data_IF_371263936647
#
_entry.id   IF_371263936647
#
_cell.length_a   1.000
_cell.length_b   1.000
_cell.length_c   1.000
_cell.angle_alpha   90.00
_cell.angle_beta   90.00
_cell.angle_gamma   90.00
#
_symmetry.space_group_name_H-M   'P 1'
#
loop_
_entity.id
_entity.type
_entity.pdbx_description
1 polymer ?
#
# COMPACT_ATOMS: atom_id res chain seq x y z
N UNK A 1 7.96 -7.17 -27.87
CA UNK A 1 7.05 -7.50 -26.34
C UNK A 1 5.86 -7.68 -27.07
N UNK A 2 5.47 -8.16 -25.81
CA UNK A 2 3.90 -8.80 -26.00
C UNK A 2 3.32 -8.50 -24.22
N UNK A 3 2.26 -7.47 -24.22
CA UNK A 3 1.93 -7.08 -22.69
C UNK A 3 0.44 -7.50 -22.52
N UNK A 4 0.14 -7.72 -21.39
CA UNK A 4 -1.28 -7.98 -20.76
C UNK A 4 -1.31 -7.69 -19.42
N UNK A 5 -2.46 -6.32 -19.66
CA UNK A 5 -2.95 -5.89 -18.66
C UNK A 5 -4.78 -6.34 -18.05
N UNK A 6 -4.57 -6.55 -17.12
CA UNK A 6 -5.35 -7.48 -16.22
C UNK A 6 -6.37 -6.96 -14.78
N UNK A 7 -7.38 -7.08 -14.90
CA UNK A 7 -8.00 -6.68 -13.74
C UNK A 7 -7.20 -6.80 -12.45
N UNK A 8 -7.14 -5.28 -11.41
CA UNK A 8 -6.32 -5.90 -10.03
C UNK A 8 -7.08 -6.71 -9.22
N UNK A 9 -6.42 -6.96 -8.13
CA UNK A 9 -6.74 -7.83 -7.21
C UNK A 9 -6.75 -9.13 -7.58
N UNK A 10 -7.72 -10.01 -6.85
CA UNK A 10 -7.75 -11.38 -6.65
C UNK A 10 -7.68 -11.85 -8.27
N UNK A 11 -8.37 -11.26 -8.65
CA UNK A 11 -8.15 -12.22 -10.33
C UNK A 11 -6.90 -12.15 -11.05
N UNK A 12 -6.41 -11.13 -11.25
CA UNK A 12 -4.94 -11.25 -11.55
C UNK A 12 -3.79 -12.24 -10.53
N UNK A 13 -3.66 -12.07 -9.72
CA UNK A 13 -2.97 -13.44 -8.45
C UNK A 13 -3.42 -14.68 -8.88
N UNK A 14 -4.81 -14.71 -8.66
CA UNK A 14 -4.96 -16.55 -9.30
C UNK A 14 -4.56 -16.39 -10.28
N UNK A 15 -4.82 -15.90 -11.66
CA UNK A 15 -4.07 -16.39 -12.72
C UNK A 15 -2.96 -16.29 -13.43
N UNK A 16 -1.83 -15.38 -12.43
CA UNK A 16 -0.52 -15.55 -12.35
C UNK A 16 -0.13 -16.63 -11.67
N UNK A 17 -0.23 -17.09 -10.36
CA UNK A 17 -0.58 -18.44 -9.94
C UNK A 17 -0.58 -19.57 -10.85
N UNK A 18 -1.95 -19.72 -11.62
CA UNK A 18 -2.49 -20.68 -12.68
C UNK A 18 -1.54 -20.89 -13.71
N UNK A 19 -1.15 -19.57 -14.19
CA UNK A 19 -0.18 -19.82 -15.26
C UNK A 19 1.08 -19.93 -15.06
N UNK A 20 1.67 -19.95 -14.01
CA UNK A 20 3.05 -20.39 -13.29
C UNK A 20 2.80 -21.78 -12.87
N UNK A 21 2.02 -22.44 -12.19
CA UNK A 21 1.54 -23.82 -12.31
C UNK A 21 1.44 -24.85 -13.38
N UNK A 22 0.63 -24.00 -14.31
CA UNK A 22 1.06 -24.69 -15.61
C UNK A 22 2.02 -24.20 -16.44
N UNK A 23 2.73 -24.04 -16.39
CA UNK A 23 4.01 -23.90 -17.30
C UNK A 23 3.48 -22.52 -18.56
N UNK A 24 2.87 -21.91 -18.31
CA UNK A 24 2.69 -20.48 -19.55
C UNK A 24 2.36 -19.48 -18.94
N UNK A 25 3.46 -19.18 -18.12
CA UNK A 25 3.44 -18.44 -17.11
C UNK A 25 4.26 -16.60 -18.03
N UNK A 26 3.87 -15.55 -18.10
CA UNK A 26 4.60 -14.40 -18.88
C UNK A 26 6.15 -14.63 -18.33
N UNK A 27 7.04 -13.59 -19.13
CA UNK A 27 8.31 -13.86 -18.82
C UNK A 27 8.73 -12.60 -17.23
N UNK A 28 7.77 -11.65 -17.68
CA UNK A 28 7.81 -10.59 -16.35
C UNK A 28 6.41 -10.61 -16.12
N UNK A 29 6.22 -10.09 -14.65
CA UNK A 29 5.28 -9.89 -14.14
C UNK A 29 5.25 -8.24 -13.12
N UNK A 30 4.67 -7.98 -12.82
CA UNK A 30 4.42 -7.11 -11.50
C UNK A 30 3.74 -7.52 -10.49
N UNK A 31 4.19 -7.31 -9.49
CA UNK A 31 3.29 -7.99 -8.30
C UNK A 31 3.63 -6.95 -6.92
N UNK A 32 2.46 -6.68 -6.23
CA UNK A 32 2.36 -6.05 -4.85
C UNK A 32 3.92 -7.37 -4.14
N UNK A 33 4.59 -6.07 -3.18
CA UNK A 33 5.51 -6.83 -2.55
C UNK A 33 5.25 -7.60 -1.55
N UNK A 34 4.28 -7.19 -0.85
CA UNK A 34 3.81 -8.07 0.20
C UNK A 34 3.14 -8.97 -0.09
N UNK A 35 2.97 -9.40 -1.15
CA UNK A 35 2.46 -11.00 -2.05
C UNK A 35 3.40 -11.90 -2.57
N UNK A 36 4.77 -11.37 -2.64
CA UNK A 36 5.78 -12.68 -2.90
C UNK A 36 6.16 -13.48 -1.94
N UNK A 37 5.90 -13.24 -0.61
CA UNK A 37 5.97 -14.36 -0.14
C UNK A 37 4.69 -15.62 0.23
N UNK A 38 4.19 -15.49 -0.14
CA UNK A 38 2.72 -16.18 -0.73
C UNK A 38 2.90 -16.93 -1.48
N UNK A 39 3.95 -16.51 -2.74
CA UNK A 39 3.99 -17.45 -4.16
C UNK A 39 5.17 -17.53 -4.40
N UNK A 40 6.50 -17.44 -3.38
CA UNK A 40 7.93 -18.11 -3.59
C UNK A 40 7.65 -19.53 -3.50
N UNK A 41 7.43 -19.65 -2.02
CA UNK A 41 7.53 -21.29 -1.78
C UNK A 41 6.62 -22.41 -2.71
N UNK A 42 5.85 -21.69 -2.66
CA UNK A 42 5.09 -22.74 -4.24
C UNK A 42 5.87 -22.98 -5.44
N UNK A 43 6.89 -22.46 -5.79
CA UNK A 43 7.86 -21.99 -6.73
C UNK A 43 6.56 -21.59 -8.15
N UNK A 44 6.07 -20.71 -7.48
CA UNK A 44 5.01 -19.37 -8.44
C UNK A 44 5.83 -18.80 -9.39
N UNK A 45 6.92 -18.08 -8.74
CA UNK A 45 8.41 -17.29 -8.68
C UNK A 45 9.72 -18.23 -8.80
N UNK A 46 10.32 -17.57 -10.00
CA UNK A 46 11.66 -17.56 -9.99
C UNK A 46 12.62 -16.70 -9.74
N UNK A 47 13.68 -16.66 -8.51
CA UNK A 47 14.83 -15.91 -8.20
C UNK A 47 15.26 -14.93 -8.90
N UNK A 48 15.54 -13.54 -9.11
CA UNK A 48 16.26 -12.38 -9.55
C UNK A 48 17.34 -13.06 -9.42
N UNK A 49 18.26 -13.32 -11.12
CA UNK A 49 20.15 -12.90 -10.74
C UNK A 49 20.84 -11.67 -10.59
N UNK A 50 21.08 -11.68 -9.39
CA UNK A 50 21.24 -10.28 -8.77
C UNK A 50 22.88 -10.30 -9.52
N UNK A 51 23.49 -11.05 -10.05
CA UNK A 51 24.70 -10.58 -11.19
C UNK A 51 24.57 -10.12 -12.25
N UNK A 52 23.00 -10.71 -12.86
CA UNK A 52 22.85 -10.05 -14.07
C UNK A 52 21.76 -8.62 -13.93
N UNK A 53 21.32 -8.65 -12.63
CA UNK A 53 21.51 -7.38 -12.42
C UNK A 53 22.00 -6.25 -12.73
N UNK A 54 23.17 -6.53 -11.88
CA UNK A 54 24.28 -5.86 -11.92
C UNK A 54 25.04 -5.56 -13.08
N UNK A 55 25.00 -6.49 -14.04
CA UNK A 55 25.86 -6.28 -15.04
C UNK A 55 24.71 -5.13 -16.05
N UNK A 56 23.71 -4.91 -15.39
CA UNK A 56 22.48 -3.59 -15.86
C UNK A 56 22.75 -2.36 -15.47
N UNK A 57 23.67 -2.30 -14.38
CA UNK A 57 23.66 -1.32 -13.41
C UNK A 57 22.85 -0.98 -12.31
N UNK A 58 22.06 -2.27 -11.76
CA UNK A 58 20.95 -2.29 -10.57
C UNK A 58 21.63 -3.14 -9.70
N UNK A 59 21.93 -2.93 -8.26
CA UNK A 59 22.07 -3.38 -7.40
C UNK A 59 21.55 -2.72 -6.14
N UNK A 60 21.71 -3.76 -5.26
CA UNK A 60 21.13 -3.68 -3.99
C UNK A 60 20.96 -2.13 -3.14
N UNK A 61 22.38 -1.55 -2.97
CA UNK A 61 22.70 -0.07 -2.46
C UNK A 61 21.92 0.73 -2.99
N UNK A 62 21.10 0.75 -4.57
CA UNK A 62 20.28 1.65 -5.27
C UNK A 62 19.21 1.62 -4.70
N UNK A 63 18.33 1.01 -4.01
CA UNK A 63 17.09 0.78 -3.45
C UNK A 63 16.96 0.83 -1.79
N UNK A 64 15.42 1.30 -1.90
CA UNK A 64 15.31 1.45 -0.22
C UNK A 64 15.88 0.20 0.64
N UNK A 65 16.54 0.01 2.06
CA UNK A 65 16.68 -1.20 2.35
C UNK A 65 15.49 -1.92 2.89
N UNK A 66 14.65 -1.55 3.12
CA UNK A 66 13.01 -2.16 3.86
C UNK A 66 12.49 -2.79 2.78
N UNK A 67 12.22 -2.30 1.51
CA UNK A 67 11.72 -3.04 0.30
C UNK A 67 13.03 -4.06 -0.30
N UNK A 68 13.57 -3.95 -0.27
CA UNK A 68 14.69 -5.06 -0.91
C UNK A 68 15.12 -6.57 0.20
N UNK A 69 15.07 -5.74 1.41
CA UNK A 69 15.27 -6.99 2.74
C UNK A 69 13.87 -7.63 2.83
N UNK A 70 13.06 -7.30 2.28
CA UNK A 70 11.47 -7.94 2.05
C UNK A 70 10.96 -8.76 0.92
N UNK A 71 11.86 -8.38 0.12
CA UNK A 71 12.45 -8.83 -0.99
C UNK A 71 12.95 -10.14 -1.25
N UNK A 72 13.51 -10.44 -0.59
CA UNK A 72 14.85 -11.09 -0.13
C UNK A 72 13.75 -12.16 0.56
N UNK A 73 13.99 -13.81 0.21
CA UNK A 73 13.01 -14.35 0.59
C UNK A 73 14.39 -16.20 0.59
N UNK A 74 14.72 -16.62 1.90
CA UNK A 74 15.35 -17.42 2.17
C UNK A 74 16.70 -17.45 1.54
N UNK A 75 17.18 -15.83 1.52
CA UNK A 75 18.98 -15.45 0.77
C UNK A 75 18.57 -15.47 -1.11
N UNK A 76 17.43 -15.40 -1.40
CA UNK A 76 17.19 -15.00 -2.72
C UNK A 76 16.08 -13.97 -3.17
N UNK A 77 16.47 -12.98 -3.99
CA UNK A 77 15.67 -11.78 -4.67
C UNK A 77 14.61 -12.61 -5.38
N UNK A 78 13.35 -12.43 -4.77
CA UNK A 78 12.01 -12.81 -5.34
C UNK A 78 11.29 -11.97 -6.52
N UNK A 79 11.59 -10.12 -5.77
CA UNK A 79 10.87 -9.06 -6.30
C UNK A 79 12.37 -8.20 -6.94
N UNK A 80 11.73 -7.20 -7.65
CA UNK A 80 12.70 -5.66 -7.97
C UNK A 80 11.70 -5.18 -7.73
N UNK A 81 11.64 -4.27 -6.59
CA UNK A 81 11.18 -3.42 -6.26
C UNK A 81 11.24 -1.82 -7.28
N UNK A 82 9.73 -1.71 -7.70
CA UNK A 82 9.53 -0.41 -8.48
C UNK A 82 9.81 0.92 -8.22
N UNK A 83 8.67 0.86 -7.11
CA UNK A 83 7.78 1.82 -6.36
C UNK A 83 7.71 1.64 -4.67
N UNK A 84 7.24 2.78 -4.24
CA UNK A 84 6.72 2.62 -2.75
C UNK A 84 5.41 3.76 -3.20
N UNK A 85 4.54 2.80 -3.55
CA UNK A 85 2.89 3.23 -3.08
C UNK A 85 2.67 3.42 -1.78
N UNK A 86 1.84 5.38 -0.96
CA UNK A 86 1.30 4.98 -0.08
C UNK A 86 0.52 5.69 -0.02
N UNK A 87 -0.60 5.68 0.90
CA UNK A 87 -1.74 6.36 1.48
C UNK A 87 -1.04 7.85 2.03
N UNK A 88 -1.87 8.72 1.20
CA UNK A 88 -2.00 10.43 1.63
C UNK A 88 -2.79 10.80 2.62
N UNK A 89 -2.63 11.92 2.90
CA UNK A 89 -3.47 12.81 3.14
C UNK A 89 -3.44 14.35 2.21
N UNK A 90 -4.68 14.17 1.55
CA UNK A 90 -4.40 15.07 0.01
C UNK A 90 -5.27 16.48 0.89
N UNK A 91 -4.90 18.12 0.19
CA UNK A 91 -5.55 18.90 1.05
C UNK A 91 -5.65 19.74 0.04
N UNK A 92 -6.98 20.67 -0.05
CA UNK A 92 -7.75 21.48 -0.79
C UNK A 92 -6.90 22.94 -0.17
N UNK A 93 -5.92 24.22 -1.11
CA UNK A 93 -5.01 24.27 -0.70
C UNK A 93 -6.36 26.01 -0.48
N UNK A 94 -6.80 26.00 -1.60
CA UNK A 94 -7.80 27.17 -1.41
C UNK A 94 -9.32 27.22 -0.67
N UNK A 95 -9.69 25.65 -0.20
CA UNK A 95 -10.61 25.77 0.78
C UNK A 95 -9.49 25.66 2.05
N UNK A 96 -8.50 25.50 2.67
CA UNK A 96 -7.79 25.44 3.52
C UNK A 96 -7.08 27.11 3.94
N UNK A 97 -6.79 27.47 3.03
CA UNK A 97 -6.90 29.01 3.02
C UNK A 97 -7.79 29.98 3.71
N UNK A 98 -9.27 29.31 3.08
CA UNK A 98 -10.15 30.25 3.58
C UNK A 98 -10.74 29.54 5.58
N UNK A 99 -10.59 28.44 5.40
CA UNK A 99 -10.23 28.34 6.90
C UNK A 99 -9.41 28.87 8.00
N UNK A 100 -8.80 29.56 7.26
CA UNK A 100 -7.37 29.73 8.42
C UNK A 100 -6.17 28.46 8.40
N UNK A 101 -6.31 27.08 7.54
CA UNK A 101 -5.70 26.01 8.23
C UNK A 101 -4.23 25.41 7.13
N UNK A 102 -4.03 27.17 6.22
CA UNK A 102 -2.44 26.82 5.39
C UNK A 102 -1.99 27.89 6.30
N UNK A 103 -0.74 27.24 6.46
CA UNK A 103 0.74 28.03 6.69
C UNK A 103 1.16 29.09 5.36
N UNK A 104 1.83 30.02 5.67
CA UNK A 104 2.52 31.14 5.04
C UNK A 104 3.59 29.92 3.90
N UNK A 105 4.22 29.04 4.06
CA UNK A 105 4.67 28.17 3.45
C UNK A 105 3.91 27.24 1.95
N UNK A 106 2.57 27.60 2.55
CA UNK A 106 1.33 26.99 1.45
C UNK A 106 1.01 25.74 2.04
N UNK A 107 1.65 24.86 3.25
CA UNK A 107 1.15 24.01 3.38
C UNK A 107 0.02 23.76 4.68
N UNK A 108 -0.49 22.42 4.42
CA UNK A 108 -1.26 22.37 5.66
C UNK A 108 -0.83 22.58 7.05
N UNK A 109 -1.13 22.89 8.12
CA UNK A 109 -1.28 23.41 9.87
C UNK A 109 -0.66 22.06 10.20
N UNK A 110 0.48 22.25 11.07
CA UNK A 110 1.14 20.51 11.77
C UNK A 110 -0.25 20.27 12.60
N UNK A 111 -0.52 18.74 12.49
CA UNK A 111 -1.12 18.05 13.18
C UNK A 111 -0.24 16.56 13.70
N UNK A 112 -0.23 16.37 15.24
CA UNK A 112 0.36 15.48 16.02
C UNK A 112 -0.07 14.95 16.82
N UNK A 113 -1.80 15.32 16.95
CA UNK A 113 -3.08 14.54 18.14
C UNK A 113 -4.17 14.18 17.15
N UNK A 114 -4.90 13.09 17.77
CA UNK A 114 -6.38 13.17 17.70
C UNK A 114 -6.81 14.37 17.62
N UNK A 115 -6.95 15.17 18.58
CA UNK A 115 -7.97 16.15 18.85
C UNK A 115 -7.44 17.51 18.19
N UNK A 116 -6.87 17.76 17.84
CA UNK A 116 -5.77 18.73 16.74
C UNK A 116 -6.46 18.35 15.52
N UNK A 117 -6.24 17.09 15.11
CA UNK A 117 -6.82 16.67 13.55
C UNK A 117 -8.68 16.68 14.12
N UNK A 118 -8.82 16.64 14.85
CA UNK A 118 -10.93 16.31 14.20
C UNK A 118 -11.29 18.56 14.90
N UNK A 119 -10.22 19.35 15.00
CA UNK A 119 -10.22 20.73 15.65
C UNK A 119 -10.25 21.16 13.77
N UNK A 120 -9.09 20.67 12.78
CA UNK A 120 -8.63 20.82 11.63
C UNK A 120 -10.03 20.00 11.00
N UNK A 121 -10.47 19.55 11.00
CA UNK A 121 -11.73 18.84 10.61
C UNK A 121 -12.95 20.00 10.89
N UNK A 122 -13.34 19.97 11.92
CA UNK A 122 -14.31 21.21 12.19
C UNK A 122 -13.89 22.59 11.84
N UNK A 123 -12.71 22.89 11.52
CA UNK A 123 -12.67 24.39 10.87
C UNK A 123 -12.68 23.84 9.45
N UNK A 124 -12.30 23.15 9.05
CA UNK A 124 -12.53 22.77 7.50
C UNK A 124 -13.76 22.50 6.83
N UNK A 125 -14.79 22.25 8.30
CA UNK A 125 -15.94 21.88 7.57
C UNK A 125 -16.92 23.27 7.65
N UNK A 126 -16.62 24.31 8.15
CA UNK A 126 -16.97 25.86 7.71
C UNK A 126 -17.05 26.32 6.85
N UNK A 127 -15.73 26.01 5.92
CA UNK A 127 -15.26 26.57 4.49
C UNK A 127 -16.02 25.15 3.47
N UNK A 128 -16.39 23.86 3.61
CA UNK A 128 -16.87 23.25 3.15
C UNK A 128 -18.40 23.56 2.39
N UNK A 129 -18.17 23.47 1.05
CA UNK A 129 -19.73 23.29 0.19
C UNK A 129 -20.93 22.98 0.64
N UNK A 130 -21.62 23.18 0.58
CA UNK A 130 -23.27 22.90 0.99
C UNK A 130 -23.04 21.43 0.18
N UNK A 131 -23.73 19.87 1.01
CA UNK A 131 -23.61 18.48 0.41
C UNK A 131 -22.27 18.09 0.23
N UNK A 132 -20.74 18.45 0.47
CA UNK A 132 -19.86 17.84 0.46
C UNK A 132 -19.97 17.33 1.58
N UNK A 133 -18.72 16.26 1.62
CA UNK A 133 -18.13 15.57 3.00
C UNK A 133 -16.56 16.90 3.54
N UNK A 134 -16.58 16.72 4.76
CA UNK A 134 -15.52 17.34 5.15
C UNK A 134 -13.89 16.41 4.82
N UNK A 135 -13.98 15.69 4.89
CA UNK A 135 -13.14 14.37 4.40
C UNK A 135 -13.70 13.37 3.46
N UNK A 136 -13.20 13.11 2.23
CA UNK A 136 -13.14 11.78 1.30
C UNK A 136 -12.33 10.52 2.01
N UNK A 137 -12.54 10.00 2.17
CA UNK A 137 -11.84 8.33 2.22
C UNK A 137 -13.61 7.24 1.82
N UNK A 138 -12.54 6.09 1.56
CA UNK A 138 -13.39 4.67 1.26
C UNK A 138 -14.05 4.20 2.53
N UNK A 139 -14.65 4.37 3.17
CA UNK A 139 -15.45 4.32 4.47
C UNK A 139 -15.97 2.66 3.65
N UNK A 140 -16.82 2.39 3.25
CA UNK A 140 -17.52 1.12 2.52
C UNK A 140 -16.62 0.38 1.62
N UNK A 141 -15.32 0.22 1.97
CA UNK A 141 -13.73 -0.26 1.34
C UNK A 141 -12.96 -1.01 1.79
N UNK A 142 -13.08 -2.62 2.40
CA UNK A 142 -12.14 -3.55 3.07
C UNK A 142 -10.72 -3.23 3.25
N UNK A 143 -10.37 -2.97 1.64
CA UNK A 143 -8.97 -2.80 1.55
C UNK A 143 -8.45 -1.55 2.09
N UNK A 144 -8.98 -0.05 1.94
CA UNK A 144 -8.75 0.77 2.05
C UNK A 144 -8.79 0.89 3.96
N UNK A 145 -10.17 0.47 4.46
CA UNK A 145 -10.42 0.71 5.96
C UNK A 145 -9.02 -0.30 6.53
N UNK A 146 -8.75 -1.88 6.06
CA UNK A 146 -7.29 -2.24 6.65
C UNK A 146 -6.59 -1.21 6.46
N UNK A 147 -6.07 -0.48 5.58
CA UNK A 147 -4.94 0.20 5.28
C UNK A 147 -4.80 0.88 6.00
N UNK A 148 -5.59 1.56 6.09
CA UNK A 148 -5.92 3.13 7.63
C UNK A 148 -5.80 2.39 8.77
N UNK A 149 -6.12 1.67 8.95
CA UNK A 149 -6.11 0.69 10.18
C UNK A 149 -4.36 0.20 10.27
N UNK A 150 -3.60 -0.31 9.60
CA UNK A 150 -2.52 -0.83 9.92
C UNK A 150 -1.47 0.65 9.93
N UNK A 151 -1.86 1.25 8.94
CA UNK A 151 -1.13 2.95 9.30
C UNK A 151 -0.95 3.59 10.86
N UNK A 152 -2.10 3.52 11.58
CA UNK A 152 -2.53 3.85 12.32
C UNK A 152 -2.67 2.75 13.60
N UNK A 153 -2.69 1.86 13.06
CA UNK A 153 -1.79 0.92 14.71
C UNK A 153 -0.52 1.05 14.42
N UNK A 154 0.00 0.88 14.01
CA UNK A 154 1.81 0.94 13.77
C UNK A 154 2.29 2.63 14.05
N UNK A 155 1.02 3.45 13.77
CA UNK A 155 1.82 4.93 14.39
C UNK A 155 1.54 4.74 16.64
N UNK A 156 0.86 3.72 16.83
CA UNK A 156 0.68 3.55 18.04
C UNK A 156 1.98 2.51 18.23
N UNK A 157 2.71 2.11 17.54
CA UNK A 157 3.89 0.82 17.81
C UNK A 157 2.71 -0.52 17.96
N UNK A 158 1.93 -0.62 17.43
CA UNK A 158 1.01 -2.32 17.40
C UNK A 158 2.17 -3.09 16.50
N UNK A 159 2.01 -4.26 16.97
CA UNK A 159 2.46 -5.63 16.01
C UNK A 159 1.56 -6.03 15.96
N UNK A 160 1.82 -7.17 15.03
CA UNK A 160 0.75 -8.62 14.47
C UNK A 160 1.32 -9.49 15.38
N UNK A 161 2.60 -10.14 15.18
CA UNK A 161 3.02 -11.29 15.27
C UNK A 161 4.63 -11.00 16.11
N UNK A 162 5.25 -12.08 16.17
CA UNK A 162 6.29 -12.09 17.29
C UNK A 162 7.42 -12.10 15.69
N UNK A 163 8.98 -12.00 16.17
CA UNK A 163 9.80 -11.75 15.05
C UNK A 163 9.75 -12.76 14.49
N UNK A 164 9.20 -14.51 15.19
CA UNK A 164 9.32 -16.09 14.50
C UNK A 164 8.00 -16.08 13.42
N UNK A 165 6.88 -15.05 13.76
CA UNK A 165 5.92 -15.15 13.11
C UNK A 165 5.13 -16.99 14.13
N UNK A 166 5.01 -16.76 15.28
CA UNK A 166 4.84 -18.45 15.88
C UNK A 166 3.71 -17.31 16.27
N UNK A 167 3.61 -16.58 16.78
CA UNK A 167 2.98 -16.05 18.08
C UNK A 167 2.53 -14.73 17.94
N UNK A 168 0.84 -14.39 17.91
CA UNK A 168 0.26 -13.52 18.14
C UNK A 168 -0.02 -12.32 19.06
N UNK A 169 0.95 -11.43 18.15
CA UNK A 169 1.22 -10.13 19.47
C UNK A 169 0.48 -8.54 19.50
N UNK A 170 -0.87 -9.20 18.81
CA UNK A 170 -1.83 -8.23 18.54
C UNK A 170 -2.40 -7.52 20.05
N UNK A 171 -2.41 -6.46 19.69
CA UNK A 171 -2.85 -5.29 21.19
C UNK A 171 -3.65 -5.15 20.91
N UNK A 172 -5.11 -5.50 21.20
CA UNK A 172 -6.42 -5.28 21.34
C UNK A 172 -6.67 -3.89 21.62
N UNK A 173 -5.91 -3.36 22.90
CA UNK A 173 -6.13 -1.93 23.74
C UNK A 173 -6.02 -0.65 22.55
N UNK A 174 -5.15 -1.03 21.88
CA UNK A 174 -4.25 0.06 20.71
C UNK A 174 -5.20 0.00 19.69
N UNK A 175 -5.68 -1.56 19.11
CA UNK A 175 -6.77 -1.94 18.06
C UNK A 175 -7.98 -1.19 18.07
N UNK A 176 -8.52 -0.89 19.66
CA UNK A 176 -9.89 -0.18 20.04
C UNK A 176 -9.61 1.40 19.59
N UNK A 177 -8.64 1.87 20.06
CA UNK A 177 -8.12 3.55 20.31
C UNK A 177 -8.57 4.01 18.15
N UNK A 178 -7.47 2.91 17.62
CA UNK A 178 -7.46 3.14 16.05
C UNK A 178 -8.84 3.28 15.58
N UNK A 179 -10.03 2.23 16.27
CA UNK A 179 -11.22 1.97 15.82
C UNK A 179 -12.00 3.06 16.38
N UNK A 180 -11.98 3.66 17.16
CA UNK A 180 -12.71 4.69 17.82
C UNK A 180 -11.98 5.56 16.73
N UNK A 181 -10.94 5.78 16.52
CA UNK A 181 -10.87 7.39 15.80
C UNK A 181 -11.05 7.19 14.48
N UNK A 182 -10.90 6.37 13.72
CA UNK A 182 -11.56 6.16 12.41
C UNK A 182 -13.17 5.97 12.31
N UNK A 183 -13.43 5.54 13.67
CA UNK A 183 -15.50 5.93 13.70
C UNK A 183 -15.98 7.40 13.55
N UNK A 184 -14.61 7.78 14.37
CA UNK A 184 -15.48 9.05 15.03
C UNK A 184 -15.46 9.93 13.29
N UNK A 185 -15.25 9.97 12.58
CA UNK A 185 -15.07 10.70 11.27
C UNK A 185 -16.56 10.15 10.72
N UNK A 186 -16.86 9.47 11.28
CA UNK A 186 -18.54 8.82 10.86
C UNK A 186 -19.72 9.69 11.60
N UNK A 187 -19.61 9.40 12.63
CA UNK A 187 -20.30 9.86 13.74
C UNK A 187 -20.25 11.15 14.34
N UNK A 188 -19.33 12.01 14.18
CA UNK A 188 -19.22 13.56 14.13
C UNK A 188 -19.94 13.97 12.81
N UNK A 189 -19.79 13.06 11.52
CA UNK A 189 -20.43 13.70 9.93
C UNK A 189 -19.60 14.42 9.44
N UNK A 190 -17.86 14.12 9.36
CA UNK A 190 -17.17 14.71 8.56
C UNK A 190 -17.51 14.11 7.46
N UNK A 191 -17.50 12.71 7.19
CA UNK A 191 -17.47 11.92 6.40
C UNK A 191 -18.94 10.80 6.11
N UNK A 192 -18.86 10.09 4.93
CA UNK A 192 -20.06 9.40 4.55
C UNK A 192 -19.79 7.69 4.62
N UNK A 193 -20.06 7.22 5.43
CA UNK A 193 -20.18 5.73 5.95
C UNK A 193 -20.75 4.33 4.57
N UNK A 194 -21.19 5.50 3.65
CA UNK A 194 -21.62 4.58 2.35
C UNK A 194 -20.56 5.15 1.13
N UNK A 195 -19.54 6.20 1.41
CA UNK A 195 -19.00 5.92 0.30
C UNK A 195 -17.71 4.56 -0.06
N UNK A 196 -17.81 4.00 -1.47
CA UNK A 196 -17.04 3.04 -1.69
C UNK A 196 -16.12 3.40 -2.47
N UNK A 197 -15.72 2.54 -3.04
CA UNK A 197 -15.01 2.94 -4.61
C UNK A 197 -14.41 4.13 -5.38
N UNK A 198 -13.47 5.47 -4.87
CA UNK A 198 -13.58 6.51 -5.69
C UNK A 198 -14.12 7.30 -5.52
N UNK A 199 -15.00 7.39 -4.65
CA UNK A 199 -16.26 8.15 -4.13
C UNK A 199 -15.26 9.42 -3.39
N UNK A 200 -14.57 8.66 -2.84
CA UNK A 200 -13.17 10.08 -1.73
C UNK A 200 -12.72 11.04 -2.63
N UNK A 201 -11.92 10.27 -4.03
CA UNK A 201 -11.15 11.34 -4.60
C UNK A 201 -12.43 12.61 -5.39
N UNK A 202 -13.32 11.58 -6.35
CA UNK A 202 -14.59 12.18 -6.88
C UNK A 202 -15.17 13.77 -5.60
N UNK A 203 -15.19 13.28 -4.25
CA UNK A 203 -15.79 14.21 -3.75
C UNK A 203 -14.42 15.46 -3.31
N UNK A 204 -13.23 14.94 -3.41
CA UNK A 204 -11.76 15.59 -3.30
C UNK A 204 -12.22 16.81 -4.11
N UNK A 205 -12.15 16.16 -6.05
CA UNK A 205 -12.39 17.22 -6.75
C UNK A 205 -13.85 17.91 -7.07
N UNK A 206 -14.86 17.46 -6.57
CA UNK A 206 -15.62 18.49 -6.29
C UNK A 206 -15.49 19.48 -4.83
N UNK A 207 -14.21 19.59 -4.06
CA UNK A 207 -14.15 20.50 -3.51
C UNK A 207 -14.84 19.93 -1.78
N UNK A 208 -14.47 19.32 -1.65
CA UNK A 208 -14.28 18.53 -0.43
C UNK A 208 -12.75 19.21 0.32
N UNK A 209 -12.24 19.39 1.22
CA UNK A 209 -11.16 20.10 1.82
C UNK A 209 -10.26 19.10 1.85
N UNK A 210 -10.18 17.82 2.67
CA UNK A 210 -9.62 16.15 2.79
C UNK A 210 -10.11 15.54 1.75
N UNK A 211 -9.15 14.58 0.70
CA UNK A 211 -9.19 13.55 0.60
C UNK A 211 -7.73 12.18 1.80
N UNK A 212 -8.00 11.00 1.73
CA UNK A 212 -7.14 9.79 2.44
C UNK A 212 -7.33 9.37 0.92
N UNK A 213 -6.41 9.42 0.40
CA UNK A 213 -5.89 8.58 -1.08
C UNK A 213 -4.51 8.06 -1.06
N UNK A 214 -4.35 6.71 -2.17
CA UNK A 214 -3.31 6.61 -2.29
C UNK A 214 -2.97 7.69 -3.26
N UNK A 215 -1.36 7.95 -3.44
CA UNK A 215 -0.62 8.44 -3.91
C UNK A 215 -0.74 8.31 -4.96
N UNK A 216 -1.10 7.68 -5.94
CA UNK A 216 -2.22 6.88 -7.49
C UNK A 216 -3.45 7.96 -7.92
N UNK A 217 -3.83 8.43 -7.07
CA UNK A 217 -4.93 9.51 -7.05
C UNK A 217 -4.63 11.06 -7.64
N UNK A 218 -2.99 11.28 -7.73
CA UNK A 218 -2.29 12.46 -8.31
C UNK A 218 -2.62 12.35 -9.77
N UNK A 219 -2.55 11.90 -10.50
CA UNK A 219 -3.10 12.07 -12.15
C UNK A 219 -4.53 12.60 -11.74
N UNK A 220 -5.25 12.20 -11.41
CA UNK A 220 -6.79 12.26 -11.03
C UNK A 220 -7.28 13.46 -10.85
N UNK A 221 -6.37 14.64 -9.51
CA UNK A 221 -6.38 15.70 -9.53
C UNK A 221 -5.65 16.80 -9.88
N UNK A 222 -4.12 16.44 -10.80
CA UNK A 222 -3.79 17.39 -12.02
C UNK A 222 -4.26 17.21 -13.03
N UNK A 223 -5.05 16.33 -12.81
CA UNK A 223 -5.82 16.19 -14.30
C UNK A 223 -7.17 17.37 -14.20
N UNK A 224 -7.67 17.52 -13.19
CA UNK A 224 -8.50 18.08 -12.62
C UNK A 224 -8.38 19.46 -12.48
N UNK A 225 -7.02 20.14 -12.21
CA UNK A 225 -5.88 21.00 -12.24
C UNK A 225 -6.41 22.17 -10.89
N UNK A 226 -6.66 20.81 -9.79
CA UNK A 226 -6.85 21.10 -8.66
C UNK A 226 -5.22 21.93 -7.84
N UNK A 227 -5.69 23.15 -7.22
CA UNK A 227 -4.76 23.76 -6.07
C UNK A 227 -5.02 23.13 -4.77
N UNK A 228 -3.95 22.02 -4.49
CA UNK A 228 -3.94 21.11 -3.83
C UNK A 228 -2.50 20.98 -3.12
N UNK A 229 -2.26 20.27 -2.45
CA UNK A 229 -1.39 19.69 -1.40
C UNK A 229 -1.28 17.60 -1.19
N UNK A 230 -0.53 17.41 -0.60
CA UNK A 230 -0.53 16.10 -0.05
C UNK A 230 0.85 16.28 1.24
N UNK A 231 0.49 15.15 1.53
CA UNK A 231 0.94 14.85 3.23
C UNK A 231 1.05 13.48 3.26
N UNK A 232 1.87 12.84 3.99
CA UNK A 232 1.72 11.38 4.84
C UNK A 232 0.33 11.64 5.99
N UNK A 233 0.26 10.25 6.18
CA UNK A 233 -1.44 10.47 7.38
C UNK A 233 -0.90 11.34 8.40
N UNK A 234 -1.79 11.93 8.43
CA UNK A 234 -1.44 12.86 9.79
C UNK A 234 -0.70 12.18 11.46
N UNK A 235 0.58 12.01 12.16
CA UNK A 235 0.71 11.43 12.82
C UNK A 235 -0.17 11.33 14.37
N UNK A 236 -1.19 11.06 14.26
CA UNK A 236 -2.24 11.50 15.20
C UNK A 236 -1.91 10.97 16.52
N UNK A 237 -1.05 9.78 16.56
CA UNK A 237 -0.67 9.06 17.82
C UNK A 237 0.83 9.38 18.28
N UNK A 238 1.21 10.21 17.26
CA UNK A 238 2.09 10.82 18.11
C UNK A 238 3.78 10.39 17.18
N UNK A 239 3.51 8.86 16.41
CA UNK A 239 4.69 8.39 15.67
C UNK A 239 4.48 8.86 14.27
N UNK A 240 5.10 9.00 13.43
CA UNK A 240 4.65 9.17 11.92
C UNK A 240 4.66 7.77 11.50
N UNK A 241 3.99 7.09 10.54
CA UNK A 241 3.82 6.00 10.13
C UNK A 241 2.43 6.21 8.87
N UNK A 242 2.53 6.01 7.71
CA UNK A 242 1.39 5.89 7.01
C UNK A 242 1.52 4.55 5.92
N UNK A 243 0.39 3.95 5.45
CA UNK A 243 0.44 2.78 4.90
C UNK A 243 1.41 2.42 3.66
N UNK A 244 1.76 1.87 3.33
CA UNK A 244 3.15 1.52 2.47
C UNK A 244 3.01 0.58 1.64
N UNK A 245 2.80 0.08 0.50
CA UNK A 245 3.04 -0.85 -0.53
C UNK A 245 4.05 -0.78 -1.20
N UNK A 246 4.75 -1.82 -2.05
CA UNK A 246 5.54 -1.85 -3.35
C UNK A 246 4.70 -2.24 -4.60
N UNK A 247 4.94 -1.88 -5.96
CA UNK A 247 4.53 -2.89 -7.21
C UNK A 247 6.28 -3.23 -7.09
N UNK A 248 6.50 -4.06 -7.82
CA UNK A 248 7.53 -5.07 -8.00
C UNK A 248 7.35 -5.91 -9.35
N UNK A 249 8.55 -5.85 -10.07
CA UNK A 249 8.99 -7.04 -10.93
C UNK A 249 9.11 -8.11 -9.97
N UNK A 250 8.44 -9.08 -10.85
CA UNK A 250 8.78 -10.43 -10.16
C UNK A 250 8.86 -11.70 -11.38
N UNK A 251 9.70 -12.75 -11.31
CA UNK A 251 9.73 -13.60 -12.38
C UNK A 251 8.84 -14.77 -12.48
N UNK A 252 7.59 -15.11 -13.08
CA UNK A 252 6.59 -15.87 -12.75
C UNK A 252 7.33 -17.38 -13.38
N UNK A 253 7.09 -18.25 -12.65
CA UNK A 253 7.72 -19.78 -12.54
C UNK A 253 7.99 -20.62 -14.23
N UNK A 254 8.58 -20.29 -14.95
CA UNK A 254 8.88 -21.27 -15.89
C UNK A 254 9.97 -22.46 -16.17
N UNK A 255 9.32 -23.40 -16.45
CA UNK A 255 10.34 -24.72 -16.42
C UNK A 255 11.97 -24.52 -17.19
N UNK A 256 10.90 -24.62 -18.29
CA UNK A 256 12.40 -24.15 -19.38
C UNK A 256 12.02 -22.51 -19.79
N UNK A 257 12.53 -21.67 -18.78
CA UNK A 257 12.69 -20.20 -19.27
C UNK A 257 14.04 -20.09 -20.19
N UNK A 258 13.96 -19.71 -21.23
CA UNK A 258 14.97 -19.55 -22.32
C UNK A 258 16.52 -18.44 -21.85
N UNK A 259 17.44 -18.72 -22.07
CA UNK A 259 18.44 -18.13 -21.49
C UNK A 259 18.25 -16.11 -21.98
N UNK A 260 18.24 -16.27 -23.48
CA UNK A 260 17.64 -14.69 -23.94
C UNK A 260 16.52 -14.29 -23.72
N UNK A 261 15.01 -15.04 -23.26
CA UNK A 261 13.94 -14.53 -22.57
C UNK A 261 13.94 -13.81 -21.13
N UNK A 262 15.15 -14.95 -19.99
CA UNK A 262 15.30 -14.91 -19.12
C UNK A 262 16.46 -13.03 -18.99
N UNK A 263 17.34 -12.96 -19.96
CA UNK A 263 18.24 -12.12 -20.29
C UNK A 263 17.26 -10.92 -20.65
N UNK A 264 16.52 -10.79 -21.46
CA UNK A 264 15.36 -9.48 -21.65
C UNK A 264 15.06 -9.15 -20.75
N UNK A 265 14.12 -10.20 -19.76
CA UNK A 265 13.33 -9.79 -18.43
C UNK A 265 14.39 -8.87 -17.54
N UNK A 266 15.33 -9.36 -17.16
CA UNK A 266 16.17 -8.65 -16.05
C UNK A 266 16.73 -7.19 -16.55
N UNK A 267 17.01 -7.45 -18.39
CA UNK A 267 17.37 -6.11 -18.77
C UNK A 267 16.40 -4.99 -19.18
N UNK A 268 14.86 -5.19 -19.18
CA UNK A 268 14.03 -4.98 -19.41
C UNK A 268 13.76 -3.89 -17.76
N UNK A 269 13.77 -4.86 -17.09
CA UNK A 269 13.25 -4.58 -15.33
C UNK A 269 14.07 -3.68 -14.85
N UNK A 270 15.79 -3.49 -15.15
CA UNK A 270 16.55 -2.98 -14.92
C UNK A 270 16.42 -1.24 -15.46
N UNK A 271 16.32 -1.33 -16.81
CA UNK A 271 15.82 -0.23 -17.43
C UNK A 271 14.54 0.64 -16.87
N UNK A 272 13.85 -0.26 -16.28
CA UNK A 272 12.31 0.25 -16.28
C UNK A 272 12.52 1.05 -14.66
N UNK A 273 13.08 0.32 -13.95
CA UNK A 273 13.71 0.84 -12.42
C UNK A 273 14.47 2.08 -12.42
N UNK A 274 15.54 2.03 -13.78
CA UNK A 274 16.39 3.62 -13.41
C UNK A 274 15.62 4.34 -14.11
N UNK A 275 14.31 4.44 -14.84
CA UNK A 275 13.34 5.30 -15.67
C UNK A 275 12.49 5.72 -14.89
N UNK A 276 12.68 5.57 -13.36
CA UNK A 276 11.20 5.57 -12.19
C UNK A 276 10.81 6.53 -12.04
N UNK A 277 11.22 8.13 -12.84
CA UNK A 277 10.83 9.60 -12.77
C UNK A 277 9.80 9.04 -13.35
N UNK A 278 9.24 8.68 -15.09
CA UNK A 278 8.16 8.76 -15.54
C UNK A 278 7.38 8.22 -14.92
N UNK A 279 7.29 6.94 -13.79
CA UNK A 279 6.48 6.44 -12.94
C UNK A 279 6.25 7.08 -11.68
N UNK A 280 6.91 8.06 -11.54
CA UNK A 280 6.92 8.79 -10.01
C UNK A 280 6.04 10.20 -10.84
N UNK A 281 6.16 10.60 -12.09
CA UNK A 281 5.00 11.63 -12.44
C UNK A 281 3.49 10.76 -12.21
N UNK A 282 3.18 9.84 -12.22
CA UNK A 282 1.75 9.18 -11.90
C UNK A 282 1.63 9.36 -10.50
N UNK A 283 2.59 10.26 -9.31
CA UNK A 283 2.13 10.02 -8.00
C UNK A 283 3.18 9.11 -7.10
N UNK A 284 3.99 7.59 -7.72
CA UNK A 284 4.91 6.83 -6.99
C UNK A 284 5.84 7.32 -6.58
N UNK A 285 6.08 7.24 -5.05
CA UNK A 285 7.54 7.11 -4.70
C UNK A 285 8.97 6.17 -5.77
N UNK A 286 9.69 6.19 -6.26
CA UNK A 286 10.81 5.45 -6.98
C UNK A 286 11.28 4.63 -5.54
N UNK A 287 11.46 3.19 -5.65
CA UNK A 287 12.42 2.71 -4.83
C UNK A 287 13.70 2.34 -5.33
N UNK A 288 13.81 2.75 -6.67
CA UNK A 288 15.46 3.02 -7.30
C UNK A 288 15.90 4.67 -6.34
N UNK A 289 16.69 4.41 -5.23
CA UNK A 289 16.81 5.39 -4.71
C UNK A 289 17.38 7.05 -5.74
N UNK A 290 18.33 6.41 -6.75
CA UNK A 290 19.27 7.25 -7.25
C UNK A 290 18.50 8.29 -7.93
N UNK A 291 17.03 7.88 -8.58
CA UNK A 291 16.07 9.02 -9.13
C UNK A 291 15.37 9.88 -8.04
N UNK A 292 15.43 9.80 -6.87
CA UNK A 292 15.30 10.73 -6.14
C UNK A 292 15.96 12.41 -5.93
N UNK A 293 17.43 11.64 -6.53
CA UNK A 293 18.42 12.96 -6.35
C UNK A 293 18.30 13.55 -7.57
N UNK A 294 17.52 13.45 -8.31
CA UNK A 294 17.36 14.13 -9.86
C UNK A 294 16.74 15.40 -9.23
N UNK A 295 17.30 16.18 -10.00
CA UNK A 295 16.63 17.73 -10.22
C UNK A 295 15.36 17.45 -10.93
N UNK A 296 15.08 16.49 -11.86
CA UNK A 296 13.50 16.43 -12.57
C UNK A 296 12.67 16.14 -11.52
N UNK A 297 13.33 15.07 -10.52
CA UNK A 297 12.35 14.10 -9.16
C UNK A 297 12.03 15.42 -8.29
N UNK A 298 13.29 16.22 -8.09
CA UNK A 298 12.54 17.47 -6.99
C UNK A 298 11.52 18.42 -7.55
N UNK A 299 11.64 18.68 -9.05
CA UNK A 299 10.34 19.37 -9.33
C UNK A 299 8.89 18.76 -9.11
N UNK A 300 8.80 17.91 -8.93
CA UNK A 300 7.61 17.14 -9.41
C UNK A 300 6.72 17.44 -7.94
N UNK A 301 5.75 17.85 -8.29
CA UNK A 301 4.91 18.28 -6.87
C UNK A 301 3.40 17.48 -7.29
N UNK A 302 2.85 16.91 -6.45
CA UNK A 302 2.97 17.04 -5.10
C UNK A 302 4.29 15.87 -4.89
N UNK A 303 4.91 15.06 -5.47
CA UNK A 303 5.42 14.23 -5.20
C UNK A 303 6.65 14.18 -4.38
N UNK A 304 7.44 14.88 -4.75
CA UNK A 304 8.57 15.67 -3.87
C UNK A 304 7.86 15.90 -1.93
N UNK A 305 7.03 16.46 -2.17
CA UNK A 305 6.47 16.66 -0.83
C UNK A 305 6.33 15.62 0.13
N UNK A 306 6.01 14.29 -0.19
CA UNK A 306 5.40 13.72 0.50
C UNK A 306 6.49 12.16 0.33
N UNK A 307 7.87 12.43 -0.13
CA UNK A 307 8.83 10.92 -0.49
C UNK A 307 9.17 10.78 0.43
N UNK A 308 9.57 11.70 1.78
CA UNK A 308 9.74 10.85 3.07
C UNK A 308 9.13 10.14 3.68
N UNK A 309 7.65 10.04 3.29
CA UNK A 309 6.85 8.81 3.85
C UNK A 309 7.42 7.21 3.16
N UNK A 310 8.80 6.98 2.56
CA UNK A 310 9.52 6.37 2.38
C UNK A 310 10.13 5.97 3.65
N UNK A 311 10.32 6.77 4.46
CA UNK A 311 11.39 6.30 6.04
C UNK A 311 10.20 5.75 7.06
N UNK A 312 8.77 6.25 6.69
CA UNK A 312 8.00 5.89 7.88
C UNK A 312 6.72 4.83 7.26
N UNK A 313 7.49 3.49 6.30
CA UNK A 313 6.89 2.87 6.03
C UNK A 313 5.57 1.91 7.26
N UNK A 314 4.36 1.96 7.28
CA UNK A 314 3.21 1.38 8.01
C UNK A 314 3.09 -0.23 6.75
N UNK A 315 3.67 -1.41 7.25
CA UNK A 315 3.44 -2.84 6.31
C UNK A 315 2.65 -4.01 6.73
N UNK A 316 2.48 -4.46 6.23
CA UNK A 316 1.19 -5.52 6.71
C UNK A 316 2.57 -6.77 6.57
N UNK A 317 2.62 -7.72 7.73
CA UNK A 317 3.84 -8.42 8.68
C UNK A 317 4.08 -9.27 7.02
N UNK A 318 4.93 -9.96 7.30
CA UNK A 318 6.25 -11.04 5.81
C UNK A 318 5.57 -12.36 6.44
N UNK A 319 3.71 -12.45 6.26
CA UNK A 319 3.54 -13.64 6.26
C UNK A 319 3.01 -14.21 4.95
N UNK A 320 2.82 -15.77 4.45
CA UNK A 320 2.00 -15.97 3.44
C UNK A 320 0.81 -15.30 3.09
N UNK A 321 -0.31 -14.99 4.12
CA UNK A 321 -1.44 -14.70 4.00
C UNK A 321 -1.74 -13.16 4.17
N UNK A 322 -0.34 -12.49 3.79
CA UNK A 322 -0.36 -10.82 4.34
C UNK A 322 -0.47 -10.13 2.57
N UNK A 323 -0.22 -9.20 2.90
CA UNK A 323 0.14 -8.37 1.25
C UNK A 323 -1.41 -7.75 0.53
N UNK A 324 -1.46 -7.09 -0.53
CA UNK A 324 -2.22 -6.29 -0.81
C UNK A 324 -3.64 -7.26 -1.27
N UNK A 325 -4.68 -7.04 -1.02
CA UNK A 325 -5.81 -7.43 -1.36
C UNK A 325 -5.28 -9.24 -0.95
N UNK A 326 -4.67 -9.53 -0.10
CA UNK A 326 -4.30 -11.12 0.49
C UNK A 326 -5.60 -11.26 1.86
N UNK A 327 -5.22 -12.99 2.22
CA UNK A 327 -6.15 -13.31 3.00
C UNK A 327 -6.78 -12.31 3.78
N UNK A 328 -5.20 -12.08 4.51
CA UNK A 328 -5.47 -11.19 5.72
C UNK A 328 -5.83 -10.07 5.48
N UNK A 329 -6.04 -8.56 4.89
CA UNK A 329 -6.62 -7.75 4.11
C UNK A 329 -8.50 -8.46 4.06
N UNK A 330 -8.66 -9.56 3.48
CA UNK A 330 -9.80 -10.46 2.82
C UNK A 330 -11.13 -10.68 4.36
N UNK A 331 -9.99 -10.98 5.22
CA UNK A 331 -10.98 -11.55 6.84
C UNK A 331 -10.91 -10.31 7.53
N UNK A 332 -9.90 -9.53 8.02
CA UNK A 332 -9.79 -8.47 8.64
C UNK A 332 -10.34 -6.77 8.40
N UNK A 333 -10.84 -6.82 6.66
CA UNK A 333 -10.46 -5.46 6.45
C UNK A 333 -12.32 -5.62 6.70
N UNK A 334 -12.97 -6.85 6.42
CA UNK A 334 -14.86 -6.70 6.64
C UNK A 334 -15.29 -6.16 8.64
N UNK A 335 -14.26 -6.63 9.25
CA UNK A 335 -14.22 -6.27 10.12
C UNK A 335 -13.92 -4.87 10.53
N UNK A 336 -12.79 -4.39 10.18
CA UNK A 336 -12.69 -3.09 9.94
C UNK A 336 -13.79 -2.15 9.62
N UNK A 337 -14.26 -2.13 8.45
CA UNK A 337 -15.24 -1.30 8.12
C UNK A 337 -16.59 -2.04 9.46
N UNK A 338 -16.92 -2.64 9.36
CA UNK A 338 -18.03 -2.85 10.33
C UNK A 338 -18.08 -1.82 11.88
N UNK A 339 -17.40 -1.89 12.03
CA UNK A 339 -16.68 -0.35 13.13
C UNK A 339 -16.57 1.13 12.94
N UNK A 340 -15.97 0.45 11.65
CA UNK A 340 -15.93 2.55 11.68
C UNK A 340 -17.45 2.79 10.76
N UNK A 341 -17.82 2.39 10.50
CA UNK A 341 -19.30 2.45 10.05
C UNK A 341 -20.15 2.11 10.44
N UNK A 342 -20.12 1.38 12.16
CA UNK A 342 -20.79 1.61 13.34
C UNK A 342 -21.97 0.76 13.28
N UNK A 343 -21.30 -0.39 12.35
CA UNK A 343 -22.46 -1.60 12.70
C UNK A 343 -21.44 -2.62 13.79
N UNK A 344 -20.68 -2.54 14.41
CA UNK A 344 -19.90 -2.94 15.40
C UNK A 344 -19.11 -1.96 16.54
N UNK A 345 -19.24 -2.77 18.06
CA UNK A 345 -19.09 -2.02 18.59
C UNK A 345 -17.02 -2.12 18.56
N UNK A 346 -16.20 -1.15 18.72
CA UNK A 346 -14.38 -1.01 18.83
C UNK A 346 -14.28 -2.29 19.08
N UNK A 347 -14.31 -2.50 20.18
CA UNK A 347 -13.67 -4.01 21.53
C UNK A 347 -14.36 -5.27 20.52
N UNK A 348 -15.46 -5.57 20.15
CA UNK A 348 -16.12 -6.67 19.70
C UNK A 348 -15.08 -6.45 18.38
N UNK A 349 -14.92 -5.65 17.32
CA UNK A 349 -14.34 -5.64 16.24
C UNK A 349 -12.46 -6.04 16.63
N UNK A 350 -11.91 -5.38 17.30
CA UNK A 350 -10.93 -5.55 18.01
C UNK A 350 -10.52 -6.90 18.55
N UNK A 351 -11.44 -7.68 19.14
CA UNK A 351 -11.17 -8.94 19.73
C UNK A 351 -11.36 -10.05 18.42
N UNK A 352 -12.37 -9.63 17.66
CA UNK A 352 -12.13 -10.61 16.35
C UNK A 352 -11.30 -10.65 15.39
N UNK A 353 -10.40 -9.62 15.20
CA UNK A 353 -9.47 -9.36 14.77
C UNK A 353 -8.47 -9.89 15.25
N UNK A 354 -8.11 -10.27 16.43
CA UNK A 354 -7.20 -10.71 17.06
C UNK A 354 -7.38 -12.82 16.86
N UNK A 355 -8.61 -13.14 16.99
CA UNK A 355 -9.59 -14.38 16.91
C UNK A 355 -8.82 -14.58 15.65
N UNK A 356 -9.32 -13.48 14.47
CA UNK A 356 -8.96 -13.93 12.94
C UNK A 356 -7.12 -14.16 12.52
N UNK A 357 -6.39 -13.10 13.62
CA UNK A 357 -4.80 -13.36 12.91
C UNK A 357 -4.44 -14.89 13.80
N UNK A 358 -4.59 -14.94 14.87
CA UNK A 358 -4.91 -16.74 15.32
C UNK A 358 -5.28 -17.95 14.46
N UNK A 359 -6.33 -17.64 13.76
CA UNK A 359 -7.19 -18.39 12.94
C UNK A 359 -5.68 -18.81 11.81
N UNK A 360 -5.28 -17.47 11.46
CA UNK A 360 -4.50 -18.07 10.06
C UNK A 360 -3.30 -18.25 10.56
N UNK A 361 -2.90 -18.04 11.80
CA UNK A 361 -1.46 -18.13 12.07
C UNK A 361 -1.38 -19.98 12.36
N UNK A 362 -2.26 -19.95 12.47
CA UNK A 362 -2.30 -21.60 12.72
C UNK A 362 -2.66 -22.21 11.90
N UNK A 363 -3.05 -21.65 10.48
CA UNK A 363 -3.36 -22.34 9.23
C UNK A 363 -1.83 -22.68 8.22
N UNK A 364 -1.94 -23.73 8.11
CA UNK A 364 -0.60 -23.85 7.15
C UNK A 364 -0.87 -23.25 5.33
N UNK A 365 -0.04 -22.96 5.35
CA UNK A 365 0.46 -22.35 3.53
C UNK A 365 0.40 -23.54 2.85
N UNK A 366 -1.00 -23.14 1.80
CA UNK A 366 -1.42 -24.20 1.19
C UNK A 366 0.12 -24.73 0.39
N UNK A 367 1.04 -23.60 0.14
CA UNK A 367 1.97 -23.85 -1.11
C UNK A 367 3.26 -24.94 -0.57
N UNK A 368 2.95 -25.01 1.44
CA UNK A 368 4.00 -25.85 1.90
C UNK A 368 3.98 -27.58 1.26
N UNK A 369 4.89 -28.12 0.92
CA UNK A 369 5.15 -29.42 0.44
C UNK A 369 4.66 -29.46 -0.76
N UNK A 370 4.05 -28.68 -1.83
CA UNK A 370 4.51 -29.26 -3.55
C UNK A 370 6.08 -28.91 -3.63
N UNK A 371 6.42 -30.44 -3.29
CA UNK A 371 7.76 -30.92 -3.64
C UNK A 371 7.66 -31.21 -5.19
N UNK A 372 8.90 -30.97 -6.21
CA UNK A 372 8.69 -31.50 -7.75
C UNK A 372 8.36 -32.76 -8.40
N UNK A 373 8.15 -33.52 -7.57
CA UNK A 373 7.59 -34.56 -7.36
C UNK A 373 6.13 -34.58 -8.34
N UNK A 374 5.11 -33.62 -8.01
CA UNK A 374 4.21 -33.77 -8.85
C UNK A 374 3.73 -33.06 -10.45
N UNK A 375 5.14 -32.70 -11.09
CA UNK A 375 4.66 -32.36 -12.39
C UNK A 375 5.28 -33.64 -13.61
N UNK A 376 5.09 -34.41 -13.23
CA UNK A 376 5.75 -35.88 -13.77
C UNK A 376 4.57 -37.16 -14.09
N UNK A 377 3.20 -36.39 -14.18
CA UNK A 377 2.09 -38.08 -14.23
C UNK A 377 0.93 -37.12 -14.81
N UNK A 378 0.77 -36.66 -15.99
CA UNK A 378 -0.17 -37.22 -17.05
C UNK A 378 0.38 -36.84 -18.32
N UNK A 379 0.50 -37.69 -19.07
CA UNK A 379 0.67 -38.09 -20.46
C UNK A 379 -0.53 -37.88 -21.49
#
# INVERSE_FOLDING_TARGET
MRDSTLQWASPFYTKLAMAAAGNRAPDLGVMHLGRVTGFSPGRLLDPWDVGLLAKYGVKEADFNPELWRRAVIDGKLYALPLDIHVQLCFYRKDVLKKAGLLGDDGRMVPVTSVDEWFDVLKEARKATAKGLQTIGFWHNDQNFQWWFFVAFYTQLGGTWFDDSNTEVTFDTDKAVRVLEFLRRHVADGYANPGYGGGAGAEQFVNGAPFAWEGNWSVPVFSGAELDYGATPLPPVFGRPATHAESHSFVLPHQANRGGAANEAAHRLAAYVVQHARQWAAGGHIPAYTPTLSTAAYRELRPQNEYAGAMDHQATEPKVWFAGSTGILAQRVGPVVVSSTTGSAKPEAAARRMKGVLTDLLGTKNPMDGRTAAQGGAAA
#
